data_IF_185268290422
#
_entry.id   IF_185268290422
#
_cell.length_a   1.000
_cell.length_b   1.000
_cell.length_c   1.000
_cell.angle_alpha   90.00
_cell.angle_beta   90.00
_cell.angle_gamma   90.00
#
_symmetry.space_group_name_H-M   'P 1'
#
loop_
_entity.id
_entity.type
_entity.pdbx_description
1 polymer ?
#
# COMPACT_ATOMS: atom_id res chain seq x y z
N UNK A 1 -15.60 7.79 -5.06
CA UNK A 1 -14.52 7.01 -5.91
C UNK A 1 -15.18 6.27 -6.76
N UNK A 2 -14.62 6.33 -8.29
CA UNK A 2 -15.52 6.01 -9.44
C UNK A 2 -14.43 4.89 -10.18
N UNK A 3 -15.35 4.26 -10.55
CA UNK A 3 -14.38 3.37 -12.41
C UNK A 3 -15.15 4.24 -13.58
N UNK A 4 -14.74 4.83 -14.19
CA UNK A 4 -15.54 5.66 -15.62
C UNK A 4 -16.77 5.99 -14.29
N UNK A 5 -17.95 5.57 -15.56
CA UNK A 5 -19.30 6.21 -14.99
C UNK A 5 -19.82 5.50 -14.09
N UNK A 6 -19.12 4.46 -13.43
CA UNK A 6 -19.64 3.88 -12.15
C UNK A 6 -19.10 4.50 -11.07
N UNK A 7 -19.67 4.78 -10.16
CA UNK A 7 -19.54 5.61 -8.68
C UNK A 7 -19.52 4.42 -7.69
N UNK A 8 -18.51 3.85 -7.46
CA UNK A 8 -18.35 2.47 -5.91
C UNK A 8 -18.57 2.95 -4.96
N UNK A 9 -18.29 4.30 -4.54
CA UNK A 9 -18.20 4.73 -3.22
C UNK A 9 -18.66 6.51 -3.09
N UNK A 10 -19.41 6.38 -1.97
CA UNK A 10 -20.01 7.80 -2.25
C UNK A 10 -19.94 8.68 -0.70
N UNK A 11 -19.57 9.84 -0.04
CA UNK A 11 -19.77 10.13 0.69
C UNK A 11 -19.01 9.56 2.00
N UNK A 12 -17.98 9.06 1.94
CA UNK A 12 -16.85 8.12 2.88
C UNK A 12 -16.46 9.35 3.19
N UNK A 13 -16.12 9.03 4.59
CA UNK A 13 -15.71 9.90 5.50
C UNK A 13 -15.34 9.36 6.89
N UNK A 14 -14.06 9.22 7.11
CA UNK A 14 -13.14 8.60 8.47
C UNK A 14 -12.03 8.70 8.71
N UNK A 15 -11.35 8.79 10.19
CA UNK A 15 -10.09 8.70 10.21
C UNK A 15 -9.23 7.13 10.80
N UNK A 16 -8.23 7.04 10.14
CA UNK A 16 -7.64 5.86 10.78
C UNK A 16 -6.03 6.64 11.73
N UNK A 17 -6.41 6.44 13.28
CA UNK A 17 -5.50 6.31 14.05
C UNK A 17 -4.03 5.70 14.28
N UNK A 18 -3.14 6.51 14.59
CA UNK A 18 -1.47 5.62 14.40
C UNK A 18 -1.76 4.32 16.04
N UNK A 19 -1.34 3.22 15.02
CA UNK A 19 -1.29 2.05 15.97
C UNK A 19 -2.71 1.12 16.43
N UNK A 20 -3.73 1.82 15.38
CA UNK A 20 -4.89 0.65 15.44
C UNK A 20 -5.43 -0.04 14.17
N UNK A 21 -5.95 -1.00 14.87
CA UNK A 21 -6.27 -2.21 13.73
C UNK A 21 -7.73 -1.42 13.27
N UNK A 22 -7.66 -1.19 12.28
CA UNK A 22 -9.11 -0.61 11.20
C UNK A 22 -9.58 -1.87 10.47
N UNK A 23 -10.90 -1.86 10.49
CA UNK A 23 -10.80 -3.20 9.73
C UNK A 23 -12.58 -2.36 9.30
N UNK A 24 -12.44 -2.96 7.76
CA UNK A 24 -13.09 -2.80 6.60
C UNK A 24 -14.26 -4.17 5.95
N UNK A 25 -15.13 -4.20 6.63
CA UNK A 25 -16.55 -4.85 6.37
C UNK A 25 -17.57 -4.57 5.46
N UNK A 26 -17.70 -6.03 4.58
CA UNK A 26 -19.14 -5.50 3.88
C UNK A 26 -19.10 -6.82 2.68
N UNK A 27 -20.29 -7.19 1.72
CA UNK A 27 -20.16 -7.95 1.01
C UNK A 27 -19.67 -7.77 -0.25
N UNK A 28 -19.13 -8.92 -0.64
CA UNK A 28 -18.46 -9.18 -2.17
C UNK A 28 -18.95 -7.94 -3.05
N UNK A 29 -17.73 -7.74 -3.89
CA UNK A 29 -18.39 -6.53 -4.38
C UNK A 29 -18.52 -4.91 -4.22
N UNK A 30 -19.13 -4.76 -2.87
CA UNK A 30 -19.10 -3.36 -1.88
C UNK A 30 -18.05 -2.91 -2.88
N UNK A 31 -16.76 -2.62 -3.15
CA UNK A 31 -15.76 -1.89 -3.34
C UNK A 31 -14.54 -1.65 -2.43
N UNK A 32 -14.60 -2.59 -1.31
CA UNK A 32 -13.77 -2.98 -0.26
C UNK A 32 -12.08 -2.22 -0.78
N UNK A 33 -11.63 -3.43 -1.74
CA UNK A 33 -10.22 -3.22 -2.85
C UNK A 33 -10.26 -2.16 -3.30
N UNK A 34 -11.42 -1.66 -3.59
CA UNK A 34 -11.26 -0.27 -4.42
C UNK A 34 -11.18 0.83 -3.41
N UNK A 35 -11.41 0.99 -2.48
CA UNK A 35 -11.40 1.87 -1.21
C UNK A 35 -9.95 1.73 -0.82
N UNK A 36 -9.27 0.66 -0.95
CA UNK A 36 -8.35 0.20 -0.62
C UNK A 36 -7.01 1.07 -1.04
N UNK A 37 -7.28 0.78 -2.80
CA UNK A 37 -6.55 1.24 -3.96
C UNK A 37 -6.44 2.53 -3.75
N UNK A 38 -7.20 3.69 -3.54
CA UNK A 38 -6.82 4.96 -3.31
C UNK A 38 -6.59 5.35 -1.62
N UNK A 39 -6.50 4.56 -0.87
CA UNK A 39 -6.03 4.85 0.77
C UNK A 39 -4.16 4.26 0.12
N UNK A 40 -4.04 3.31 -0.44
CA UNK A 40 -1.82 3.16 -0.73
C UNK A 40 -2.08 4.10 -2.00
N UNK A 41 -2.54 4.97 -2.67
CA UNK A 41 -1.86 6.02 -3.89
C UNK A 41 -2.21 5.49 -4.92
N UNK A 42 -2.87 4.11 -5.04
CA UNK A 42 -3.11 3.49 -6.62
C UNK A 42 -4.13 4.12 -7.66
N UNK A 43 -4.76 5.10 -6.88
CA UNK A 43 -6.12 5.40 -7.70
C UNK A 43 -6.36 7.00 -6.62
N UNK A 44 -6.35 7.70 -7.87
CA UNK A 44 -6.82 9.34 -7.23
C UNK A 44 -8.31 9.56 -6.97
N UNK A 45 -8.98 9.85 -5.56
CA UNK A 45 -10.42 10.02 -5.94
C UNK A 45 -11.16 10.97 -6.66
N UNK A 46 -12.34 11.05 -7.20
CA UNK A 46 -12.32 12.07 -8.20
C UNK A 46 -13.44 13.40 -7.72
N UNK A 47 -13.51 13.22 -6.08
CA UNK A 47 -13.47 13.82 -5.52
C UNK A 47 -13.11 13.92 -3.81
N UNK A 48 -13.04 14.53 -3.00
CA UNK A 48 -12.42 14.90 -1.59
C UNK A 48 -11.12 14.49 -1.47
N UNK A 49 -10.62 14.25 -0.46
CA UNK A 49 -9.24 14.34 -0.09
C UNK A 49 -8.73 13.01 0.52
N UNK A 50 -7.53 12.41 0.44
CA UNK A 50 -7.10 11.12 1.24
C UNK A 50 -5.47 11.79 2.00
N UNK A 51 -5.41 11.53 2.95
CA UNK A 51 -4.38 12.05 3.68
C UNK A 51 -3.68 10.98 4.24
N UNK A 52 -2.39 11.43 4.57
CA UNK A 52 -1.43 10.37 5.18
C UNK A 52 -0.67 10.72 5.99
N UNK A 53 -0.12 10.12 7.10
CA UNK A 53 0.83 11.02 8.00
C UNK A 53 0.48 12.98 8.04
N UNK A 54 -0.89 12.89 8.10
CA UNK A 54 -1.64 14.45 7.88
C UNK A 54 -1.45 14.98 6.24
N UNK A 55 -0.42 14.28 5.94
CA UNK A 55 -0.38 15.12 4.70
C UNK A 55 -1.38 14.88 3.23
N UNK A 56 -2.17 15.79 2.28
CA UNK A 56 -3.05 15.14 1.54
C UNK A 56 -1.41 14.30 0.10
N UNK A 57 -2.42 13.10 0.34
CA UNK A 57 -1.70 12.01 -0.76
C UNK A 57 -0.98 12.45 -2.32
N UNK A 58 -2.34 13.52 -2.84
CA UNK A 58 -2.27 13.67 -3.67
C UNK A 58 -1.95 15.22 -4.21
N UNK A 59 -1.71 15.88 -3.24
CA UNK A 59 -1.65 17.41 -3.54
C UNK A 59 -0.03 17.40 -3.64
N UNK A 60 0.78 16.43 -3.07
CA UNK A 60 2.52 16.20 -2.90
C UNK A 60 3.34 16.45 -4.00
N UNK A 61 4.18 16.80 -4.12
CA UNK A 61 5.24 16.52 -5.03
C UNK A 61 5.73 14.70 -5.23
N UNK A 62 5.81 14.29 -6.82
CA UNK A 62 5.80 13.21 -6.82
C UNK A 62 7.08 12.15 -6.09
N UNK A 63 7.88 13.30 -5.82
CA UNK A 63 9.24 12.21 -4.86
C UNK A 63 8.55 12.18 -3.43
N UNK A 64 8.18 13.26 -2.90
CA UNK A 64 7.34 13.13 -1.76
C UNK A 64 6.55 12.00 -1.64
N UNK A 65 5.86 11.77 -2.27
CA UNK A 65 4.52 10.60 -2.54
C UNK A 65 5.15 9.53 -2.91
N UNK A 66 6.03 9.02 -3.06
CA UNK A 66 6.93 8.37 -3.68
C UNK A 66 7.18 7.58 -2.47
N UNK A 67 8.04 8.67 -1.45
CA UNK A 67 8.68 8.15 -0.01
C UNK A 67 7.97 8.05 1.07
N UNK A 68 6.45 8.61 1.00
CA UNK A 68 5.50 8.19 1.70
C UNK A 68 4.73 6.88 1.13
N UNK A 69 4.87 6.17 -0.11
CA UNK A 69 4.41 4.91 -0.16
C UNK A 69 5.13 3.99 -0.05
N UNK A 70 6.96 4.46 0.08
CA UNK A 70 7.31 3.01 0.56
C UNK A 70 7.08 2.83 1.80
N UNK A 71 6.45 3.52 3.20
CA UNK A 71 6.01 3.73 4.66
C UNK A 71 5.31 2.78 4.25
N UNK A 72 3.97 2.35 3.35
CA UNK A 72 2.97 1.38 2.97
C UNK A 72 3.29 0.01 2.59
N UNK A 73 3.17 -1.00 3.83
CA UNK A 73 3.12 -2.47 3.22
C UNK A 73 1.60 -2.75 2.79
N UNK A 74 1.96 -3.50 1.72
CA UNK A 74 0.48 -4.46 0.95
C UNK A 74 0.69 -5.76 0.93
N UNK A 75 -0.37 -6.15 1.27
CA UNK A 75 -0.75 -7.91 1.63
C UNK A 75 -1.85 -8.29 0.59
N UNK A 76 -1.59 -9.16 -0.47
CA UNK A 76 -2.29 -9.28 -1.32
C UNK A 76 -3.23 -10.60 -0.94
N UNK A 77 -4.56 -10.42 -1.68
CA UNK A 77 -5.57 -11.72 -1.08
C UNK A 77 -4.87 -13.15 -2.11
N UNK A 78 -5.30 -12.87 -2.95
CA UNK A 78 -4.07 -13.91 -3.86
C UNK A 78 -2.88 -13.32 -3.90
N UNK A 79 -1.73 -14.33 -3.20
CA UNK A 79 -0.10 -13.98 -2.95
C UNK A 79 0.70 -13.35 -4.25
N UNK A 80 1.27 -12.11 -4.11
CA UNK A 80 1.61 -11.35 -5.64
C UNK A 80 2.90 -12.10 -5.25
N UNK A 81 3.79 -12.99 -4.86
CA UNK A 81 4.91 -13.34 -4.90
C UNK A 81 5.25 -13.52 -6.94
N UNK A 82 6.47 -12.74 -7.01
CA UNK A 82 7.57 -13.12 -8.70
C UNK A 82 7.42 -15.15 -8.36
N UNK A 83 6.44 -15.32 -9.11
CA UNK A 83 7.27 -16.88 -9.05
C UNK A 83 8.26 -17.52 -9.90
N UNK A 84 8.79 -16.66 -10.64
CA UNK A 84 10.54 -16.52 -11.05
C UNK A 84 11.36 -16.84 -9.94
N UNK A 85 11.28 -15.75 -9.10
CA UNK A 85 11.65 -15.64 -7.93
C UNK A 85 11.59 -16.45 -6.59
N UNK A 86 13.27 -16.84 -5.96
CA UNK A 86 12.62 -17.60 -4.52
C UNK A 86 11.85 -17.04 -3.53
N UNK A 87 11.73 -17.15 -2.53
CA UNK A 87 10.52 -16.76 -1.17
C UNK A 87 11.97 -15.83 -0.99
N UNK A 88 13.21 -16.21 -0.72
CA UNK A 88 14.12 -15.77 0.05
C UNK A 88 14.58 -13.59 -1.45
N UNK A 89 14.54 -14.32 -2.61
CA UNK A 89 14.88 -13.07 -3.27
C UNK A 89 13.45 -11.90 -3.29
N UNK A 90 12.27 -12.79 -3.27
CA UNK A 90 10.98 -12.06 -2.77
C UNK A 90 11.11 -11.39 -1.84
N UNK A 91 11.59 -11.16 -0.75
CA UNK A 91 11.31 -10.73 0.42
C UNK A 91 13.08 -9.63 0.51
N UNK A 92 14.13 -10.11 -0.44
CA UNK A 92 15.72 -9.14 -0.39
C UNK A 92 14.51 -8.12 -1.90
N UNK A 93 14.13 -8.19 -2.80
CA UNK A 93 13.47 -7.36 -3.87
C UNK A 93 13.35 -5.90 -3.04
N UNK A 94 12.39 -5.80 -2.36
CA UNK A 94 12.06 -4.24 -1.77
C UNK A 94 13.35 -3.87 -1.02
N UNK A 95 14.22 -4.72 -0.32
CA UNK A 95 15.38 -3.54 0.42
C UNK A 95 16.16 -3.28 -0.26
N UNK A 96 16.25 -4.30 -1.80
CA UNK A 96 17.76 -4.00 -2.76
C UNK A 96 17.50 -2.89 -3.31
N UNK A 97 16.04 -2.38 -3.51
CA UNK A 97 15.39 -1.22 -4.68
C UNK A 97 15.42 -0.55 -3.88
N UNK A 98 15.04 0.07 -2.52
CA UNK A 98 14.92 0.89 -1.53
C UNK A 98 15.46 1.10 -0.61
N UNK A 99 16.53 0.93 -0.32
CA UNK A 99 17.52 0.93 1.12
C UNK A 99 18.98 0.74 0.40
N UNK A 100 19.65 1.62 1.12
CA UNK A 100 21.20 1.41 0.67
C UNK A 100 21.99 0.53 1.70
N UNK A 101 21.46 -1.06 1.84
CA UNK A 101 22.14 -1.75 2.78
C UNK A 101 23.19 -2.98 1.74
N UNK A 102 23.78 -2.99 2.24
CA UNK A 102 25.10 -4.25 1.42
C UNK A 102 24.20 -5.67 1.46
N UNK A 103 24.73 -6.34 1.07
CA UNK A 103 24.54 -7.19 -0.15
C UNK A 103 24.14 -8.41 1.74
N UNK A 104 24.72 -8.43 2.33
CA UNK A 104 25.42 -9.23 3.92
C UNK A 104 24.73 -9.12 4.52
N UNK A 105 23.78 -7.44 4.64
CA UNK A 105 22.93 -7.03 5.37
C UNK A 105 21.30 -7.41 5.12
N UNK A 106 21.18 -7.58 3.73
CA UNK A 106 20.32 -8.02 3.32
C UNK A 106 19.85 -9.31 3.44
N UNK A 107 20.77 -9.89 3.21
CA UNK A 107 20.95 -11.52 3.59
C UNK A 107 20.39 -12.14 5.10
N UNK A 108 21.25 -11.18 6.28
CA UNK A 108 21.22 -11.16 7.56
C UNK A 108 19.15 -10.93 8.21
N UNK A 109 18.90 -10.26 7.02
CA UNK A 109 17.54 -9.12 7.25
C UNK A 109 16.79 -10.79 6.66
N UNK A 110 16.72 -10.85 5.51
CA UNK A 110 15.98 -12.28 4.71
C UNK A 110 15.86 -13.36 5.43
N UNK A 111 17.06 -13.91 6.02
CA UNK A 111 16.98 -15.12 6.98
C UNK A 111 16.53 -14.70 8.40
N UNK A 112 16.53 -13.83 8.78
CA UNK A 112 15.73 -13.71 9.74
C UNK A 112 14.10 -13.24 9.69
N UNK A 113 13.83 -13.04 8.33
CA UNK A 113 12.24 -13.23 8.12
C UNK A 113 12.08 -14.71 7.39
N UNK A 114 12.62 -15.81 7.61
CA UNK A 114 12.52 -16.87 6.80
C UNK A 114 12.29 -17.42 7.89
N UNK A 115 13.04 -17.44 8.98
CA UNK A 115 13.33 -18.68 10.17
C UNK A 115 11.74 -18.49 11.40
#
# INVERSE_FOLDING_TARGET
MAYEDFLVQKDMDFDVLRGEIFIIMGASGCGKSTLLRHLIGLKPPVTGEVFFDRQNLWKLPQRERQSMLLKMGILYQSGALWSSMTLAENIALPLTAHTSLRAREIADLVSLKLA
#
